data_IF_038671727619
#
_entry.id   IF_038671727619
#
_cell.length_a   1.000
_cell.length_b   1.000
_cell.length_c   1.000
_cell.angle_alpha   90.00
_cell.angle_beta   90.00
_cell.angle_gamma   90.00
#
_symmetry.space_group_name_H-M   'P 1'
#
loop_
_entity.id
_entity.type
_entity.pdbx_description
1 polymer ?
#
# COMPACT_ATOMS: atom_id res chain seq x y z
N UNK A 1 10.23 19.56 -14.76
CA UNK A 1 8.64 20.32 -14.37
C UNK A 1 8.38 20.11 -13.33
N UNK A 2 7.70 20.59 -12.26
CA UNK A 2 7.74 20.83 -10.95
C UNK A 2 6.25 20.11 -10.51
N UNK A 3 6.01 19.15 -10.02
CA UNK A 3 5.06 18.40 -9.50
C UNK A 3 4.52 18.96 -8.49
N UNK A 4 2.93 18.96 -8.43
CA UNK A 4 2.60 19.14 -7.29
C UNK A 4 2.25 18.02 -6.68
N UNK A 5 1.98 18.33 -5.08
CA UNK A 5 1.71 17.49 -3.94
C UNK A 5 0.29 17.54 -3.67
N UNK A 6 -0.60 17.06 -3.26
CA UNK A 6 -1.97 16.27 -3.15
C UNK A 6 -1.93 15.86 -2.60
N UNK A 7 -2.69 16.15 -1.05
CA UNK A 7 -2.23 15.22 0.17
C UNK A 7 -3.80 14.13 -0.28
N UNK A 8 -4.10 12.79 0.52
CA UNK A 8 -5.23 12.41 0.25
C UNK A 8 -5.03 11.29 1.38
N UNK A 9 -6.38 10.41 1.92
CA UNK A 9 -6.50 9.52 2.36
C UNK A 9 -8.21 8.77 2.13
N UNK A 10 -7.90 7.63 3.13
CA UNK A 10 -9.06 6.34 2.82
C UNK A 10 -9.56 6.25 3.83
N UNK A 11 -10.95 6.00 3.45
CA UNK A 11 -11.47 5.05 4.76
C UNK A 11 -12.05 3.83 4.02
N UNK A 12 -11.46 2.90 4.73
CA UNK A 12 -12.06 1.12 4.67
C UNK A 12 -12.92 0.96 5.48
N UNK A 13 -13.83 -0.53 5.19
CA UNK A 13 -14.13 -1.30 5.82
C UNK A 13 -13.40 -2.18 6.77
N UNK A 14 -12.25 -2.03 6.91
CA UNK A 14 -11.23 -2.79 7.49
C UNK A 14 -9.97 -2.47 7.55
N UNK A 15 -9.36 -3.52 7.72
CA UNK A 15 -7.56 -3.47 7.39
C UNK A 15 -7.13 -4.20 6.84
N UNK A 16 -7.36 -5.40 6.37
CA UNK A 16 -7.26 -6.46 5.49
C UNK A 16 -7.14 -6.11 4.24
N UNK A 17 -6.30 -6.64 3.35
CA UNK A 17 -6.01 -6.66 2.06
C UNK A 17 -7.18 -6.88 1.04
N UNK A 18 -8.09 -7.01 1.33
CA UNK A 18 -9.41 -7.54 0.52
C UNK A 18 -10.75 -6.57 0.90
N UNK A 19 -10.51 -5.71 2.01
CA UNK A 19 -11.65 -4.79 2.58
C UNK A 19 -11.58 -3.47 1.20
N UNK A 20 -12.50 -2.79 1.16
CA UNK A 20 -13.10 -2.19 0.45
C UNK A 20 -12.79 -0.47 0.86
N UNK A 21 -12.84 0.36 -0.42
CA UNK A 21 -12.44 1.92 0.40
C UNK A 21 -14.36 1.93 0.25
N UNK A 22 -14.30 3.00 1.59
CA UNK A 22 -15.90 3.50 2.07
C UNK A 22 -15.72 4.76 1.62
N UNK A 23 -14.66 6.06 1.86
CA UNK A 23 -14.22 7.57 1.32
C UNK A 23 -12.79 7.51 1.08
N UNK A 24 -12.99 8.43 0.10
CA UNK A 24 -11.53 8.98 -0.66
C UNK A 24 -12.03 10.42 -0.62
N UNK A 25 -11.09 11.10 0.26
CA UNK A 25 -10.67 12.59 0.37
C UNK A 25 -9.31 12.82 -0.52
N UNK A 26 -9.69 14.06 -0.52
CA UNK A 26 -8.15 14.48 -1.06
C UNK A 26 -7.95 16.29 -1.05
N UNK A 27 -7.02 17.02 -0.93
CA UNK A 27 -6.55 18.21 -0.35
C UNK A 27 -5.61 18.98 -1.18
N UNK A 28 -5.90 19.98 -2.08
CA UNK A 28 -5.19 20.90 -2.23
C UNK A 28 -4.63 22.09 -1.45
N UNK A 29 -3.59 21.71 -0.33
CA UNK A 29 -3.31 22.68 0.98
C UNK A 29 -3.36 24.28 0.30
N UNK A 30 -2.53 24.44 -0.69
CA UNK A 30 -2.10 25.86 -1.34
C UNK A 30 -3.20 26.67 -1.49
N UNK A 31 -4.65 25.89 -1.92
CA UNK A 31 -5.65 26.78 -2.52
C UNK A 31 -6.98 26.27 -1.68
N UNK A 32 -6.87 25.71 -0.53
CA UNK A 32 -8.03 25.08 0.14
C UNK A 32 -8.98 24.25 -0.58
N UNK A 33 -8.40 23.29 -1.84
CA UNK A 33 -9.53 22.54 -2.44
C UNK A 33 -9.44 21.44 -1.99
N UNK A 34 -10.44 21.05 -1.91
CA UNK A 34 -11.36 19.50 -1.25
C UNK A 34 -12.10 18.94 -2.28
N UNK A 35 -11.84 17.51 -2.37
CA UNK A 35 -12.27 16.89 -3.02
C UNK A 35 -12.93 15.78 -1.69
N UNK A 36 -13.92 15.18 -2.08
CA UNK A 36 -14.58 14.18 -1.07
C UNK A 36 -15.63 13.34 -1.87
N UNK A 37 -15.46 11.96 -1.32
CA UNK A 37 -16.46 10.95 -2.13
C UNK A 37 -16.60 9.81 -1.14
N UNK A 38 -17.78 9.57 -0.52
CA UNK A 38 -18.13 8.10 0.15
C UNK A 38 -18.62 7.16 -1.12
N UNK A 39 -18.22 6.27 -1.08
CA UNK A 39 -18.05 5.26 -1.91
C UNK A 39 -19.17 4.15 -1.42
N UNK A 40 -20.12 3.79 -2.42
CA UNK A 40 -21.29 2.38 -1.66
C UNK A 40 -20.52 1.40 -1.82
N UNK A 41 -20.45 0.98 0.21
CA UNK A 41 -19.52 -0.22 0.43
C UNK A 41 -20.21 -1.44 -0.77
N UNK A 42 -19.48 -2.56 -0.84
CA UNK A 42 -19.75 -3.89 -1.03
C UNK A 42 -19.85 -4.83 -0.01
N UNK A 43 -18.91 -4.41 0.85
CA UNK A 43 -19.06 -5.37 1.90
C UNK A 43 -19.22 -4.74 3.57
N UNK A 44 -19.54 -5.26 4.57
CA UNK A 44 -19.74 -4.54 5.73
C UNK A 44 -18.60 -3.70 6.93
N UNK A 45 -18.70 -2.83 7.24
CA UNK A 45 -17.56 -2.54 8.00
C UNK A 45 -17.07 -2.88 9.18
N UNK A 46 -16.61 -3.20 9.47
CA UNK A 46 -16.00 -3.92 10.29
C UNK A 46 -15.73 -3.22 11.71
N UNK A 47 -16.26 -3.96 12.93
CA UNK A 47 -16.37 -3.24 14.20
C UNK A 47 -14.85 -2.43 14.71
N UNK A 48 -13.90 -3.30 14.21
CA UNK A 48 -12.40 -2.20 14.62
C UNK A 48 -12.37 -1.42 14.06
N UNK A 49 -13.10 -1.18 12.40
CA UNK A 49 -12.85 0.41 11.52
C UNK A 49 -13.54 1.02 11.79
N UNK A 50 -15.07 0.63 12.25
CA UNK A 50 -16.41 1.26 12.44
C UNK A 50 -15.82 2.28 13.97
N UNK A 51 -15.41 1.75 14.90
CA UNK A 51 -14.26 2.56 16.06
C UNK A 51 -13.40 3.47 15.08
N UNK A 52 -12.99 3.15 14.40
CA UNK A 52 -11.82 4.01 14.00
C UNK A 52 -12.91 5.10 13.36
N UNK A 53 -13.16 4.99 12.10
CA UNK A 53 -13.28 6.03 11.37
C UNK A 53 -15.43 6.41 11.20
N UNK A 54 -16.02 5.55 12.35
CA UNK A 54 -17.43 6.26 12.80
C UNK A 54 -18.26 5.69 11.66
N UNK A 55 -17.43 4.78 10.98
CA UNK A 55 -18.83 4.17 9.80
C UNK A 55 -19.20 3.11 9.93
N UNK A 56 -20.01 2.91 9.44
CA UNK A 56 -21.70 2.11 9.34
C UNK A 56 -21.61 1.84 7.99
N UNK A 57 -21.72 0.31 7.56
CA UNK A 57 -22.30 -0.14 6.26
C UNK A 57 -23.74 -1.10 6.77
N UNK A 58 -25.04 -0.70 6.45
CA UNK A 58 -26.13 -1.21 6.68
C UNK A 58 -26.18 -1.56 4.98
N UNK A 59 -26.12 -3.24 4.43
CA UNK A 59 -26.34 -3.51 2.85
C UNK A 59 -25.47 -2.28 2.40
N UNK A 60 -26.40 -1.81 0.92
CA UNK A 60 -25.18 -0.75 0.30
C UNK A 60 -25.60 0.76 0.75
N UNK A 61 -25.83 0.95 2.09
CA UNK A 61 -26.40 2.51 2.75
C UNK A 61 -24.91 2.70 3.93
N UNK A 62 -23.97 3.72 3.19
CA UNK A 62 -23.25 3.43 4.22
C UNK A 62 -23.45 5.14 5.43
N UNK A 63 -23.31 4.89 6.71
CA UNK A 63 -23.53 6.12 7.92
C UNK A 63 -22.47 6.76 8.30
N UNK A 64 -22.33 7.64 8.62
CA UNK A 64 -20.94 8.34 9.85
C UNK A 64 -21.71 8.56 10.82
N UNK A 65 -21.37 8.34 11.81
CA UNK A 65 -21.75 8.60 12.87
C UNK A 65 -22.95 8.11 13.21
N UNK A 66 -24.12 7.32 12.63
CA UNK A 66 -25.16 7.52 12.63
C UNK A 66 -26.18 8.30 11.42
N UNK A 67 -25.22 8.93 10.96
CA UNK A 67 -26.10 9.65 9.78
C UNK A 67 -25.90 8.99 8.33
N UNK A 68 -27.09 9.13 7.56
CA UNK A 68 -26.53 8.28 6.47
C UNK A 68 -25.95 9.56 5.33
N UNK A 69 -25.08 9.12 4.71
CA UNK A 69 -23.88 10.08 3.79
C UNK A 69 -24.13 9.56 2.29
N UNK A 70 -24.31 10.10 1.46
CA UNK A 70 -24.46 10.28 -0.24
C UNK A 70 -23.18 9.64 -0.83
N UNK A 71 -23.51 8.40 -0.85
CA UNK A 71 -22.50 7.65 -1.97
C UNK A 71 -22.70 8.35 -3.52
N UNK A 72 -21.73 7.66 -3.73
CA UNK A 72 -21.53 7.32 -5.44
C UNK A 72 -20.80 5.53 -5.76
N UNK A 73 -20.92 4.97 -6.79
CA UNK A 73 -20.02 4.07 -7.55
C UNK A 73 -18.60 4.05 -7.38
N UNK A 74 -17.84 3.08 -7.03
CA UNK A 74 -16.67 2.67 -7.13
C UNK A 74 -15.35 3.43 -8.45
N UNK A 75 -16.00 3.17 -9.59
CA UNK A 75 -15.75 3.62 -11.02
C UNK A 75 -16.13 5.18 -10.95
N UNK A 76 -17.70 5.94 -10.44
CA UNK A 76 -17.42 7.44 -10.33
C UNK A 76 -16.58 7.85 -9.52
N UNK A 77 -16.32 7.48 -8.16
CA UNK A 77 -15.50 8.12 -7.48
C UNK A 77 -13.70 8.08 -7.88
N UNK A 78 -13.42 7.07 -8.80
CA UNK A 78 -12.11 7.10 -9.02
C UNK A 78 -11.97 8.23 -10.22
N UNK A 79 -13.60 7.84 -11.21
CA UNK A 79 -13.39 9.02 -12.39
C UNK A 79 -13.34 10.80 -11.71
N UNK A 80 -14.01 10.77 -11.20
CA UNK A 80 -14.09 12.45 -10.65
C UNK A 80 -12.81 12.54 -9.83
N UNK A 81 -12.01 11.83 -9.44
CA UNK A 81 -10.77 11.84 -8.48
C UNK A 81 -9.96 12.31 -9.63
N UNK A 82 -9.66 11.65 -10.71
CA UNK A 82 -9.00 11.66 -12.04
C UNK A 82 -9.11 13.23 -11.92
N UNK A 83 -10.36 13.53 -12.82
CA UNK A 83 -11.04 14.48 -12.86
C UNK A 83 -10.66 15.84 -12.00
N UNK A 84 -10.85 15.91 -10.43
CA UNK A 84 -10.30 16.42 -9.68
C UNK A 84 -8.82 17.29 -9.96
N UNK A 85 -8.05 15.79 -10.43
CA UNK A 85 -6.68 16.06 -10.23
C UNK A 85 -5.97 16.80 -11.65
N UNK A 86 -7.31 16.29 -12.60
CA UNK A 86 -6.40 16.89 -13.89
C UNK A 86 -6.45 18.44 -13.90
N UNK A 87 -7.67 19.33 -12.95
CA UNK A 87 -7.56 20.33 -12.89
C UNK A 87 -6.29 21.39 -12.69
N UNK A 88 -5.58 20.71 -12.07
CA UNK A 88 -4.21 20.89 -12.06
C UNK A 88 -3.11 21.08 -12.95
N UNK A 89 -3.44 20.41 -14.42
CA UNK A 89 -2.60 20.74 -15.37
C UNK A 89 -1.15 20.55 -15.40
N UNK A 90 -0.55 19.29 -14.38
CA UNK A 90 0.61 19.39 -14.05
C UNK A 90 0.31 18.36 -13.49
N UNK A 91 2.12 17.85 -13.91
CA UNK A 91 2.10 16.01 -12.67
C UNK A 91 1.59 16.32 -11.42
N UNK A 92 1.34 15.21 -11.13
CA UNK A 92 0.67 15.04 -9.36
C UNK A 92 1.66 14.20 -8.42
N UNK A 93 1.93 14.25 -7.36
CA UNK A 93 2.14 13.23 -6.58
C UNK A 93 1.40 12.99 -5.04
N UNK A 94 0.79 11.79 -4.87
CA UNK A 94 -0.16 11.77 -4.04
C UNK A 94 0.37 11.68 -2.68
N UNK A 95 0.30 12.57 -1.80
CA UNK A 95 0.79 12.40 -0.20
C UNK A 95 -0.28 11.97 0.88
N UNK A 96 -0.06 10.40 1.56
CA UNK A 96 -0.45 10.41 2.98
C UNK A 96 -0.17 9.80 4.03
N UNK A 97 -0.67 9.60 5.14
CA UNK A 97 0.52 9.12 6.31
C UNK A 97 0.56 8.03 5.85
N UNK A 98 1.76 7.24 6.57
CA UNK A 98 1.79 5.63 6.41
C UNK A 98 1.40 5.18 4.96
N UNK A 99 1.94 5.82 3.88
CA UNK A 99 0.84 5.76 2.30
C UNK A 99 1.16 5.05 1.76
N UNK A 100 2.68 4.16 2.06
CA UNK A 100 3.02 2.70 0.89
C UNK A 100 2.52 1.45 1.95
N UNK A 101 1.98 1.09 2.88
CA UNK A 101 1.41 0.54 3.73
C UNK A 101 0.16 0.46 3.40
N UNK A 102 -0.54 1.50 3.57
CA UNK A 102 -2.00 1.60 3.82
C UNK A 102 -2.67 1.67 2.92
N UNK A 103 -2.66 3.31 2.13
CA UNK A 103 -3.41 4.35 0.93
C UNK A 103 -2.88 4.03 -0.34
N UNK A 104 -1.58 3.98 -0.63
CA UNK A 104 -1.31 3.29 -2.11
C UNK A 104 -1.89 2.28 -2.72
N UNK A 105 -1.38 1.06 -1.92
CA UNK A 105 -1.75 0.02 -2.48
C UNK A 105 -3.23 -0.37 -2.44
N UNK A 106 -4.08 0.17 -1.29
CA UNK A 106 -5.65 0.43 -1.93
C UNK A 106 -5.99 0.50 -2.78
N UNK A 107 -5.44 2.42 -3.29
CA UNK A 107 -6.25 3.30 -4.30
C UNK A 107 -5.89 2.52 -5.48
N UNK A 108 -4.67 2.32 -5.99
CA UNK A 108 -4.09 1.39 -7.11
C UNK A 108 -5.05 -0.07 -7.17
N UNK A 109 -5.07 -0.61 -6.26
CA UNK A 109 -5.83 -2.23 -6.39
C UNK A 109 -7.33 -1.22 -7.23
N UNK A 110 -8.71 -0.44 -6.33
CA UNK A 110 -9.62 -0.01 -6.54
C UNK A 110 -9.51 0.80 -8.20
N UNK A 111 -8.42 1.68 -8.51
CA UNK A 111 -7.98 2.11 -9.39
C UNK A 111 -7.98 1.17 -10.91
N UNK A 112 -7.36 -0.11 -10.85
CA UNK A 112 -6.74 -0.73 -11.47
C UNK A 112 -8.38 -1.85 -11.83
N UNK A 113 -9.23 -2.02 -10.27
CA UNK A 113 -10.57 -2.60 -10.43
C UNK A 113 -11.16 -2.28 -11.47
N UNK A 114 -11.00 -1.05 -11.50
CA UNK A 114 -12.51 -0.01 -12.53
C UNK A 114 -12.01 0.47 -13.63
N UNK A 115 -10.84 -0.67 -13.93
CA UNK A 115 -10.03 -0.11 -15.32
C UNK A 115 -9.51 0.99 -15.34
N UNK A 116 -9.10 2.29 -14.68
CA UNK A 116 -9.26 3.54 -14.79
C UNK A 116 -7.34 3.64 -14.31
N UNK A 117 -6.69 2.63 -14.52
CA UNK A 117 -5.42 3.14 -14.33
C UNK A 117 -4.53 3.40 -14.84
N UNK A 118 -4.58 3.62 -16.46
CA UNK A 118 -4.22 4.42 -17.85
C UNK A 118 -4.21 5.96 -17.57
N UNK A 119 -5.73 6.25 -17.49
CA UNK A 119 -6.00 7.71 -16.58
C UNK A 119 -5.64 8.01 -16.10
N UNK A 120 -5.40 7.44 -14.94
CA UNK A 120 -4.64 7.66 -13.18
C UNK A 120 -3.48 7.65 -13.90
N UNK A 121 -2.31 7.24 -14.12
CA UNK A 121 -0.74 7.19 -14.48
C UNK A 121 -0.79 8.12 -15.30
N UNK A 122 -1.87 8.90 -16.28
CA UNK A 122 -1.13 10.17 -17.23
C UNK A 122 -1.00 11.30 -16.00
N UNK A 123 -1.54 11.94 -15.22
CA UNK A 123 -1.39 12.20 -14.12
C UNK A 123 -1.09 12.49 -12.78
N UNK A 124 -1.45 11.49 -12.14
CA UNK A 124 -0.30 10.82 -10.94
C UNK A 124 0.70 9.98 -11.51
N UNK A 125 1.61 10.64 -11.14
CA UNK A 125 3.59 10.10 -11.07
C UNK A 125 4.11 9.75 -9.63
N UNK A 126 3.23 9.49 -8.84
CA UNK A 126 4.25 9.06 -7.45
C UNK A 126 3.58 9.29 -6.22
N UNK A 127 3.50 8.48 -5.75
CA UNK A 127 3.39 8.74 -4.08
C UNK A 127 3.95 8.98 -3.05
N UNK A 128 3.69 9.44 -2.01
CA UNK A 128 5.00 9.84 -1.16
C UNK A 128 4.46 9.62 0.66
N UNK A 129 5.30 9.48 0.98
CA UNK A 129 4.91 9.11 2.33
C UNK A 129 5.12 9.70 3.89
N UNK A 130 4.19 10.53 4.44
CA UNK A 130 4.17 11.57 5.48
C UNK A 130 5.25 10.51 6.84
N UNK A 131 5.65 9.73 6.73
CA UNK A 131 5.64 8.74 8.26
C UNK A 131 7.26 9.40 8.26
N UNK A 132 7.62 8.37 7.32
CA UNK A 132 9.41 8.63 7.14
C UNK A 132 9.79 9.99 7.36
N UNK A 133 9.16 11.29 6.48
CA UNK A 133 9.24 12.41 6.61
C UNK A 133 9.14 13.01 8.09
N UNK A 134 8.00 12.37 8.73
CA UNK A 134 8.03 13.33 10.39
C UNK A 134 9.21 12.59 10.64
N UNK A 135 9.50 10.98 10.35
CA UNK A 135 11.19 11.01 11.15
C UNK A 135 12.41 11.38 10.96
N UNK A 136 12.54 11.23 9.67
CA UNK A 136 13.37 12.68 9.63
C UNK A 136 13.72 13.65 10.16
N UNK A 137 12.13 15.02 10.06
CA UNK A 137 12.13 16.02 10.94
C UNK A 137 12.35 16.23 12.45
N UNK A 138 11.52 15.42 12.82
CA UNK A 138 11.22 15.17 14.54
C UNK A 138 12.44 14.24 14.83
N UNK A 139 13.87 13.48 14.58
CA UNK A 139 14.81 12.64 15.34
C UNK A 139 14.48 12.55 17.17
N UNK A 140 14.30 13.69 18.05
CA UNK A 140 14.27 13.65 19.00
C UNK A 140 13.36 12.58 19.67
N UNK A 141 12.03 12.73 18.68
CA UNK A 141 10.87 11.91 18.55
C UNK A 141 10.64 10.65 18.50
N UNK A 142 12.15 10.24 17.20
CA UNK A 142 12.25 8.83 17.45
C UNK A 142 13.31 8.31 18.43
N UNK A 143 14.00 9.16 19.12
CA UNK A 143 14.80 8.73 20.21
C UNK A 143 13.86 8.48 21.38
N UNK A 144 12.83 9.17 22.22
CA UNK A 144 12.31 9.23 22.57
C UNK A 144 10.62 7.68 22.42
N UNK A 145 11.47 7.14 20.89
CA UNK A 145 10.00 6.27 20.99
C UNK A 145 8.71 6.83 21.04
N UNK A 146 8.29 7.88 20.53
CA UNK A 146 7.10 8.59 21.07
C UNK A 146 6.48 7.90 19.38
N UNK A 147 5.08 7.62 19.33
CA UNK A 147 4.18 7.73 18.01
C UNK A 147 4.15 8.82 17.37
N UNK A 148 4.00 8.58 16.50
CA UNK A 148 4.27 9.03 14.87
C UNK A 148 2.68 9.09 13.91
N UNK A 149 1.55 8.74 15.10
CA UNK A 149 0.15 8.89 14.09
C UNK A 149 -0.47 9.69 14.14
N UNK A 150 -1.18 10.21 13.35
CA UNK A 150 -1.76 11.92 12.60
C UNK A 150 -2.17 12.38 14.41
N UNK A 151 -3.20 11.69 14.68
CA UNK A 151 -3.28 12.18 16.45
C UNK A 151 -2.35 12.44 17.11
N UNK A 152 -1.36 11.45 17.56
CA UNK A 152 -0.27 11.96 18.39
C UNK A 152 0.62 13.07 17.82
N UNK A 153 0.71 13.02 16.86
CA UNK A 153 1.59 14.63 16.25
C UNK A 153 0.92 15.57 16.42
N UNK A 154 -0.42 15.92 16.07
CA UNK A 154 -1.57 16.58 15.97
C UNK A 154 -1.76 16.99 17.35
N UNK A 155 -1.62 16.19 18.47
CA UNK A 155 -1.72 16.30 19.80
C UNK A 155 -0.26 17.65 20.43
N UNK A 156 0.81 17.62 19.51
CA UNK A 156 1.75 18.03 20.08
C UNK A 156 2.22 19.19 19.53
N UNK A 157 1.87 19.37 18.18
CA UNK A 157 2.43 20.69 17.31
C UNK A 157 0.70 21.18 16.43
N UNK A 158 -0.64 21.16 17.01
CA UNK A 158 -1.38 21.80 16.04
C UNK A 158 -2.16 22.30 18.09
N UNK A 159 -2.32 23.37 17.93
CA UNK A 159 -3.39 24.04 18.72
C UNK A 159 -4.49 23.84 18.56
N UNK A 160 -5.89 23.79 19.37
CA UNK A 160 -7.21 23.72 19.53
C UNK A 160 -7.70 22.54 18.58
N UNK A 161 -6.67 21.71 17.99
CA UNK A 161 -7.28 20.36 17.42
C UNK A 161 -8.53 19.91 18.39
N UNK A 162 -9.56 19.64 17.45
CA UNK A 162 -11.04 19.08 17.60
C UNK A 162 -10.58 17.20 17.24
N UNK A 163 -10.02 16.59 18.51
CA UNK A 163 -9.64 15.23 18.28
C UNK A 163 -11.27 14.23 17.75
N UNK A 164 -12.68 14.97 18.25
CA UNK A 164 -13.43 14.14 17.80
C UNK A 164 -14.09 14.35 16.63
N UNK A 165 -12.91 15.09 15.13
CA UNK A 165 -12.96 15.09 13.90
C UNK A 165 -11.80 14.20 13.07
N UNK A 166 -11.47 13.54 14.02
CA UNK A 166 -10.32 12.39 13.11
C UNK A 166 -10.98 11.16 12.67
N UNK A 167 -10.21 10.57 11.48
CA UNK A 167 -10.81 9.36 11.19
C UNK A 167 -12.13 9.39 10.29
N UNK A 168 -12.36 10.85 9.70
CA UNK A 168 -12.96 11.00 8.48
C UNK A 168 -11.69 11.69 7.73
N UNK A 169 -11.78 11.10 6.80
CA UNK A 169 -10.78 11.37 5.67
C UNK A 169 -10.23 12.72 5.07
N UNK A 170 -11.45 13.12 5.01
CA UNK A 170 -11.42 15.11 4.45
C UNK A 170 -10.62 15.74 5.70
N UNK A 171 -10.96 15.42 6.86
CA UNK A 171 -10.51 15.79 8.46
C UNK A 171 -8.85 16.10 8.36
N UNK A 172 -8.44 14.09 8.29
CA UNK A 172 -7.30 14.09 7.74
C UNK A 172 -5.71 14.22 7.09
N UNK A 173 -6.70 14.57 5.98
CA UNK A 173 -6.08 15.50 5.27
C UNK A 173 -5.71 16.77 5.29
N UNK A 174 -6.69 17.90 5.83
CA UNK A 174 -6.53 19.05 6.51
C UNK A 174 -5.83 19.05 7.87
N UNK A 175 -5.53 18.40 8.94
CA UNK A 175 -5.01 17.72 9.52
C UNK A 175 -3.55 17.35 9.14
N UNK A 176 -3.31 16.10 8.22
CA UNK A 176 -2.09 16.13 7.68
C UNK A 176 -1.27 17.27 7.29
N UNK A 177 -2.14 18.42 6.40
CA UNK A 177 -1.46 19.92 5.63
C UNK A 177 -0.88 20.59 6.75
N UNK A 178 -1.87 20.47 7.73
CA UNK A 178 -1.24 21.42 9.07
C UNK A 178 -0.05 21.10 9.55
N UNK A 179 -0.29 19.83 10.03
CA UNK A 179 1.20 19.47 10.79
C UNK A 179 2.30 19.49 9.64
N UNK A 180 2.47 19.52 8.50
CA UNK A 180 3.28 19.25 7.51
C UNK A 180 3.64 20.91 7.72
N UNK A 181 3.18 21.69 7.51
CA UNK A 181 3.11 23.34 7.80
C UNK A 181 3.77 23.21 9.23
N UNK A 182 3.44 23.14 9.96
CA UNK A 182 4.29 23.42 11.75
C UNK A 182 5.30 22.77 11.80
N UNK A 183 5.13 21.72 11.60
CA UNK A 183 6.52 21.36 11.46
C UNK A 183 7.73 21.35 10.34
N UNK A 184 7.61 22.21 9.44
CA UNK A 184 8.07 22.95 8.75
C UNK A 184 8.83 22.14 7.61
N UNK A 185 8.16 21.17 7.08
CA UNK A 185 8.35 20.34 6.30
C UNK A 185 8.51 20.93 4.53
N UNK A 186 9.84 20.79 4.11
CA UNK A 186 10.21 21.41 3.14
C UNK A 186 9.66 20.21 2.02
N UNK A 187 10.30 20.68 0.21
CA UNK A 187 9.85 20.28 -0.84
C UNK A 187 10.64 19.40 -0.82
N UNK A 188 12.01 19.58 -0.83
CA UNK A 188 12.88 18.39 -0.99
C UNK A 188 13.07 17.15 0.02
N UNK A 189 12.48 17.32 1.57
CA UNK A 189 12.30 16.00 2.30
C UNK A 189 11.16 15.03 1.21
N UNK A 190 10.00 16.22 1.05
CA UNK A 190 8.57 15.82 0.26
C UNK A 190 8.81 14.54 -1.29
N UNK A 191 10.14 15.45 -1.59
CA UNK A 191 10.14 14.47 -2.67
C UNK A 191 11.56 13.14 -2.72
N UNK A 192 12.57 13.47 -1.98
CA UNK A 192 13.27 12.19 -1.06
C UNK A 192 12.39 11.25 -0.89
N UNK A 193 11.00 11.49 -0.61
CA UNK A 193 10.52 10.29 0.42
C UNK A 193 8.74 9.64 -0.58
N UNK A 194 9.03 10.27 -2.49
CA UNK A 194 8.41 10.26 -3.18
C UNK A 194 8.79 8.89 -4.02
N UNK A 195 7.82 8.07 -4.46
CA UNK A 195 8.31 7.21 -4.94
C UNK A 195 7.33 6.59 -6.15
N UNK A 196 7.87 6.76 -7.57
CA UNK A 196 7.81 6.78 -8.78
C UNK A 196 6.18 5.67 -9.12
N UNK A 197 4.97 5.96 -9.50
CA UNK A 197 4.09 4.56 -10.03
C UNK A 197 4.30 3.71 -10.83
N UNK A 198 5.26 4.12 -11.72
CA UNK A 198 5.83 2.33 -12.44
C UNK A 198 6.72 1.96 -11.59
N UNK A 199 7.53 2.11 -10.67
CA UNK A 199 8.33 1.30 -9.69
C UNK A 199 7.25 0.24 -8.52
N UNK A 200 6.27 1.25 -8.03
CA UNK A 200 5.28 1.23 -6.58
C UNK A 200 4.51 -0.19 -8.18
N UNK A 201 4.35 -0.27 -9.08
CA UNK A 201 3.43 -0.86 -9.88
C UNK A 201 3.97 -2.86 -9.82
N UNK A 202 5.57 -2.11 -10.51
CA UNK A 202 6.25 -3.35 -10.61
C UNK A 202 6.42 -4.25 -9.24
N UNK A 203 6.89 -3.32 -8.25
CA UNK A 203 6.75 -3.90 -6.66
C UNK A 203 5.68 -4.81 -6.50
N UNK A 204 4.18 -3.79 -6.73
CA UNK A 204 2.74 -4.84 -6.15
C UNK A 204 3.10 -6.40 -7.09
N UNK A 205 2.80 -5.89 -8.57
CA UNK A 205 3.34 -7.62 -9.49
C UNK A 205 4.64 -7.90 -8.53
N UNK A 206 5.55 -7.93 -9.07
CA UNK A 206 6.12 -9.31 -8.20
C UNK A 206 6.47 -9.80 -6.73
N UNK A 207 5.56 -8.81 -5.99
CA UNK A 207 4.91 -9.31 -4.50
C UNK A 207 3.57 -10.69 -4.91
N UNK A 208 3.13 -9.82 -5.89
CA UNK A 208 2.02 -11.21 -5.83
C UNK A 208 2.72 -12.35 -6.70
N UNK A 209 3.46 -12.40 -7.47
CA UNK A 209 4.39 -13.45 -7.79
C UNK A 209 4.69 -14.42 -7.23
N UNK A 210 5.76 -13.82 -6.15
CA UNK A 210 6.28 -14.73 -5.16
C UNK A 210 5.59 -14.75 -3.65
N UNK A 211 4.00 -14.26 -4.08
CA UNK A 211 2.67 -15.15 -3.04
C UNK A 211 2.34 -15.66 -4.19
N UNK A 212 1.95 -16.17 -5.30
CA UNK A 212 1.55 -17.53 -5.76
C UNK A 212 2.88 -18.61 -6.08
N UNK A 213 3.79 -18.08 -6.48
CA UNK A 213 5.23 -19.00 -6.23
C UNK A 213 4.97 -19.98 -4.62
N UNK A 214 4.97 -18.99 -3.57
CA UNK A 214 5.28 -19.67 -2.63
C UNK A 214 3.71 -20.63 -1.83
N UNK A 215 2.93 -20.15 -2.68
CA UNK A 215 1.86 -21.07 -2.22
C UNK A 215 1.82 -22.31 -3.20
N UNK A 216 2.12 -22.25 -4.47
CA UNK A 216 2.45 -23.41 -4.85
C UNK A 216 3.29 -24.21 -4.12
N UNK A 217 4.38 -23.99 -3.38
CA UNK A 217 5.79 -24.39 -2.59
C UNK A 217 5.02 -24.96 -1.45
N UNK A 218 3.53 -24.97 -0.90
CA UNK A 218 3.07 -25.05 0.72
C UNK A 218 3.33 -26.45 0.86
N UNK A 219 3.24 -27.61 -0.23
CA UNK A 219 3.40 -29.33 0.09
C UNK A 219 4.82 -29.58 0.29
N UNK A 220 6.13 -28.59 0.39
CA UNK A 220 7.49 -28.62 0.44
C UNK A 220 7.45 -28.37 1.81
N UNK A 221 6.45 -27.97 2.59
CA UNK A 221 6.47 -27.60 4.38
C UNK A 221 6.53 -28.65 4.93
N UNK A 222 7.85 -28.91 6.16
CA UNK A 222 8.22 -29.86 6.72
C UNK A 222 9.20 -30.44 6.45
N UNK A 223 9.37 -30.46 5.21
CA UNK A 223 10.74 -30.88 4.67
C UNK A 223 11.53 -29.53 4.44
N UNK A 224 11.54 -28.55 4.26
CA UNK A 224 11.76 -27.16 3.66
C UNK A 224 11.59 -26.20 4.92
N UNK A 225 12.50 -25.80 5.05
CA UNK A 225 11.96 -24.09 6.31
C UNK A 225 11.41 -23.18 5.52
N UNK A 226 10.46 -22.84 5.80
CA UNK A 226 9.98 -21.33 5.16
C UNK A 226 10.80 -20.49 4.41
N UNK A 227 12.13 -20.01 5.47
CA UNK A 227 13.33 -19.42 4.73
C UNK A 227 13.77 -19.89 3.68
N UNK A 228 13.76 -21.16 3.18
CA UNK A 228 14.10 -21.91 1.80
C UNK A 228 12.72 -21.76 1.02
N UNK A 229 11.69 -22.19 1.56
CA UNK A 229 10.56 -21.67 0.77
C UNK A 229 10.39 -20.47 0.09
N UNK A 230 10.28 -19.46 1.13
CA UNK A 230 10.51 -17.95 0.52
C UNK A 230 11.61 -17.45 -0.31
N UNK A 231 12.84 -18.33 -0.17
CA UNK A 231 13.75 -18.31 -1.33
C UNK A 231 13.80 -18.42 -2.60
N UNK A 232 12.92 -19.62 -2.47
CA UNK A 232 12.98 -20.73 -4.14
C UNK A 232 11.96 -19.38 -4.63
N UNK A 233 10.43 -18.85 -3.87
CA UNK A 233 9.58 -18.34 -4.50
C UNK A 233 10.03 -16.87 -5.03
N UNK A 234 10.88 -16.21 -4.27
CA UNK A 234 11.55 -14.82 -4.80
C UNK A 234 12.58 -14.92 -5.98
N UNK A 235 12.76 -16.19 -5.76
CA UNK A 235 13.90 -16.32 -7.34
C UNK A 235 12.92 -16.94 -8.30
N UNK A 236 11.94 -17.25 -8.12
CA UNK A 236 11.13 -17.24 -9.51
C UNK A 236 10.36 -19.08 -9.23
N UNK A 237 11.15 -19.73 -8.31
CA UNK A 237 10.92 -20.93 -8.35
C UNK A 237 9.36 -21.46 -7.88
N UNK A 238 8.92 -22.30 -8.27
CA UNK A 238 7.32 -22.73 -8.27
C UNK A 238 7.23 -23.91 -8.22
N UNK A 239 5.83 -24.79 -7.70
CA UNK A 239 6.24 -26.04 -7.70
C UNK A 239 6.30 -26.66 -9.49
N UNK A 240 5.22 -26.30 -10.35
CA UNK A 240 5.68 -26.42 -11.65
C UNK A 240 6.83 -26.53 -12.25
N UNK A 241 8.10 -25.34 -12.38
CA UNK A 241 9.11 -25.17 -12.57
C UNK A 241 10.07 -26.32 -11.82
N UNK A 242 9.54 -26.65 -10.62
CA UNK A 242 10.34 -28.05 -10.02
C UNK A 242 10.07 -29.30 -10.73
N UNK A 243 8.95 -29.60 -10.90
CA UNK A 243 8.72 -30.79 -11.88
C UNK A 243 8.75 -30.58 -13.27
N UNK A 244 8.90 -29.89 -13.72
CA UNK A 244 9.29 -29.44 -15.35
C UNK A 244 10.70 -29.97 -15.19
N UNK A 245 11.28 -29.03 -14.61
CA UNK A 245 13.01 -29.13 -14.26
C UNK A 245 13.70 -31.15 -14.24
N UNK A 246 12.49 -31.39 -13.33
CA UNK A 246 12.94 -32.53 -12.80
C UNK A 246 13.04 -33.96 -14.17
N UNK A 247 11.78 -33.61 -14.47
CA UNK A 247 10.80 -34.26 -15.79
C UNK A 247 11.87 -34.11 -17.01
N UNK A 248 12.45 -33.06 -16.74
CA UNK A 248 13.52 -32.84 -18.53
C UNK A 248 14.93 -33.10 -17.97
N UNK A 249 15.48 -32.85 -16.41
CA UNK A 249 16.99 -32.88 -16.31
C UNK A 249 17.27 -33.78 -15.04
N UNK A 250 16.12 -34.30 -14.36
CA UNK A 250 16.00 -35.37 -12.97
C UNK A 250 16.85 -34.26 -12.01
N UNK A 251 17.69 -35.34 -11.40
CA UNK A 251 18.08 -34.67 -9.74
C UNK A 251 19.31 -33.49 -10.09
N UNK A 252 19.95 -33.78 -11.52
CA UNK A 252 21.19 -32.63 -11.52
C UNK A 252 20.36 -31.55 -12.37
N UNK A 253 19.44 -31.55 -12.83
CA UNK A 253 18.52 -29.79 -13.00
C UNK A 253 18.12 -29.87 -11.54
N UNK A 254 17.77 -30.36 -10.66
CA UNK A 254 17.35 -29.72 -9.43
C UNK A 254 18.68 -29.43 -8.76
N UNK A 255 19.43 -30.17 -8.77
CA UNK A 255 20.79 -29.80 -8.26
C UNK A 255 21.30 -28.18 -8.62
N UNK A 256 21.48 -28.38 -9.98
CA UNK A 256 21.77 -26.90 -10.42
C UNK A 256 21.07 -25.72 -10.20
N UNK A 257 19.69 -25.99 -10.24
CA UNK A 257 18.61 -24.82 -10.22
C UNK A 257 19.03 -24.64 -8.75
N UNK A 258 18.84 -25.23 -8.12
CA UNK A 258 18.91 -24.91 -6.49
C UNK A 258 20.68 -23.96 -6.18
N UNK A 259 21.32 -24.19 -6.62
CA UNK A 259 23.11 -24.19 -6.49
C UNK A 259 23.27 -23.24 -7.48
N UNK A 260 22.99 -22.87 -8.72
CA UNK A 260 23.30 -22.01 -9.13
C UNK A 260 23.51 -20.55 -8.53
N UNK A 261 24.50 -19.43 -9.43
CA UNK A 261 24.36 -18.48 -8.89
C UNK A 261 23.74 -17.16 -9.06
N UNK A 262 23.07 -16.71 -8.53
CA UNK A 262 22.16 -15.15 -9.08
C UNK A 262 22.44 -13.86 -8.46
N UNK A 263 23.46 -12.78 -8.98
CA UNK A 263 23.66 -12.16 -8.15
C UNK A 263 24.19 -12.17 -6.48
N UNK A 264 25.86 -13.50 -7.04
CA UNK A 264 26.65 -13.98 -6.49
C UNK A 264 26.61 -14.32 -5.13
N UNK A 265 25.19 -14.74 -5.30
CA UNK A 265 24.53 -15.87 -4.38
C UNK A 265 23.96 -17.51 -4.76
N UNK A 266 24.11 -18.08 -4.13
CA UNK A 266 23.23 -19.64 -5.01
C UNK A 266 21.52 -18.89 -4.96
N UNK A 267 21.20 -19.65 -6.00
CA UNK A 267 19.69 -19.19 -6.16
C UNK A 267 18.63 -19.65 -4.76
N UNK A 268 18.82 -20.85 -4.64
CA UNK A 268 18.33 -21.30 -3.35
C UNK A 268 19.05 -21.60 -2.18
N UNK A 269 20.51 -22.43 -2.41
CA UNK A 269 21.14 -22.82 -1.31
C UNK A 269 22.54 -23.59 -1.89
N UNK A 270 23.45 -23.67 -1.07
CA UNK A 270 24.69 -24.02 -1.62
C UNK A 270 24.85 -25.72 -0.84
N UNK A 271 24.04 -26.18 0.24
CA UNK A 271 23.96 -27.01 0.49
C UNK A 271 23.91 -28.46 0.22
N UNK A 272 24.46 -28.97 -0.75
CA UNK A 272 24.01 -30.19 -1.42
C UNK A 272 23.07 -31.52 -1.19
N UNK A 273 23.38 -31.82 0.60
CA UNK A 273 23.20 -32.66 1.23
C UNK A 273 21.45 -32.12 1.98
N UNK A 274 21.07 -30.50 1.71
CA UNK A 274 19.54 -30.24 1.58
C UNK A 274 19.07 -30.72 0.67
N UNK A 275 19.08 -30.44 -0.74
CA UNK A 275 18.78 -31.04 -1.84
C UNK A 275 18.84 -32.32 -2.10
N UNK A 276 19.71 -33.33 -2.18
CA UNK A 276 19.20 -34.56 -1.90
C UNK A 276 18.76 -35.00 -0.88
N UNK A 277 17.92 -34.67 0.11
CA UNK A 277 17.37 -34.64 1.00
C UNK A 277 15.84 -34.38 0.38
N UNK A 278 15.77 -33.17 -0.18
CA UNK A 278 14.79 -32.54 -0.56
C UNK A 278 14.11 -33.76 -1.75
N UNK A 279 14.91 -34.17 -3.10
CA UNK A 279 14.99 -34.89 -3.95
C UNK A 279 14.39 -36.38 -3.67
N UNK A 280 15.51 -36.99 -2.53
CA UNK A 280 14.78 -38.18 -2.16
C UNK A 280 13.54 -38.17 -1.77
N UNK A 281 12.65 -37.28 -1.08
CA UNK A 281 11.26 -36.77 -0.40
C UNK A 281 10.62 -36.78 -1.40
N UNK A 282 10.40 -36.22 -2.56
CA UNK A 282 9.44 -35.20 -3.30
C UNK A 282 9.34 -35.73 -4.75
N UNK A 283 10.69 -36.24 -5.00
CA UNK A 283 10.74 -37.24 -7.14
C UNK A 283 11.51 -38.17 -6.59
#
# INVERSE_FOLDING_TARGET
MASLFIFFDLETTGFRNDDVIVQLSALYGCKNWIFNNYITPSKPVSPEASRVNGLEAFGNKLFLHGNRVRTVSAAKAVSSFINFLRQFNVPVILLAHNCFSFDCPRLLKLVSEVGMLNPFREVVKGFADSLPMFKEKLPMRVQQRRRFSIAALAATYLEDLDFSTLHNAEEDVKILNDLMIAVGMDRETMMRNTRNISSILEEMKRREIIKANRCSLREYEGTMSNYILMRMARNGINKEILLDTFDKEGDDGIMRLFTEYVNEKPRVTNSRGLVYRFLNYHF
#
